data_IF_756936349554
#
_entry.id   IF_756936349554
#
_cell.length_a   1.000
_cell.length_b   1.000
_cell.length_c   1.000
_cell.angle_alpha   90.00
_cell.angle_beta   90.00
_cell.angle_gamma   90.00
#
_symmetry.space_group_name_H-M   'P 1'
#
loop_
_entity.id
_entity.type
_entity.pdbx_description
1 polymer ?
#
# COMPACT_ATOMS: atom_id res chain seq x y z
N UNK A 1 -17.15 -12.49 7.27
CA UNK A 1 -16.74 -12.30 6.18
C UNK A 1 -16.69 -10.61 6.07
N UNK A 2 -17.41 -9.59 6.56
CA UNK A 2 -17.59 -8.35 6.27
C UNK A 2 -16.14 -7.74 6.55
N UNK A 3 -14.86 -7.58 7.57
CA UNK A 3 -13.77 -6.86 7.30
C UNK A 3 -13.08 -7.66 6.76
N UNK A 4 -12.89 -8.96 5.52
CA UNK A 4 -12.33 -9.22 4.50
C UNK A 4 -12.25 -8.38 3.23
N UNK A 5 -14.15 -8.32 2.84
CA UNK A 5 -14.50 -7.71 1.61
C UNK A 5 -14.16 -6.01 2.48
N UNK A 6 -14.24 -5.76 3.15
CA UNK A 6 -13.57 -4.28 3.75
C UNK A 6 -11.97 -3.90 3.20
N UNK A 7 -11.39 -4.94 3.72
CA UNK A 7 -9.83 -4.67 3.11
C UNK A 7 -9.94 -5.08 1.74
N UNK A 8 -10.59 -5.74 1.15
CA UNK A 8 -10.11 -6.03 -0.58
C UNK A 8 -10.91 -4.93 -1.31
N UNK A 9 -11.44 -4.08 -0.53
CA UNK A 9 -12.11 -2.60 -1.14
C UNK A 9 -10.93 -1.88 -1.25
N UNK A 10 -10.33 -1.75 0.26
CA UNK A 10 -9.41 -0.61 1.01
C UNK A 10 -8.18 -1.10 0.20
N UNK A 11 -7.77 -2.32 -0.11
CA UNK A 11 -6.60 -3.10 -1.11
C UNK A 11 -6.69 -2.45 -2.40
N UNK A 12 -8.00 -2.38 -3.45
CA UNK A 12 -8.45 -1.92 -4.44
C UNK A 12 -8.03 -0.30 -4.54
N UNK A 13 -8.66 0.51 -3.58
CA UNK A 13 -8.68 1.46 -3.56
C UNK A 13 -7.12 2.21 -3.36
N UNK A 14 -6.60 1.51 -2.57
CA UNK A 14 -5.30 1.71 -2.59
C UNK A 14 -4.43 1.84 -3.66
N UNK A 15 -4.43 0.66 -4.42
CA UNK A 15 -4.05 0.07 -5.71
C UNK A 15 -4.79 1.49 -6.71
N UNK A 16 -5.79 2.27 -7.05
CA UNK A 16 -6.05 3.03 -7.52
C UNK A 16 -5.26 4.20 -7.55
N UNK A 17 -4.84 4.65 -5.94
CA UNK A 17 -4.24 5.69 -5.73
C UNK A 17 -3.25 5.17 -6.41
N UNK A 18 -2.12 4.47 -6.62
CA UNK A 18 -0.87 4.27 -7.00
C UNK A 18 -1.02 4.36 -8.70
N UNK A 19 -2.17 3.99 -9.43
CA UNK A 19 -2.50 4.11 -10.61
C UNK A 19 -2.40 5.75 -10.94
N UNK A 20 -3.00 6.15 -10.13
CA UNK A 20 -3.04 7.95 -10.52
C UNK A 20 -1.70 8.34 -10.38
N UNK A 21 -0.65 7.81 -9.43
CA UNK A 21 0.80 7.93 -9.14
C UNK A 21 1.49 7.81 -10.27
N UNK A 22 1.40 6.43 -10.91
CA UNK A 22 2.19 6.07 -12.16
C UNK A 22 1.19 6.50 -13.50
N UNK A 23 0.34 7.22 -13.42
CA UNK A 23 -0.31 8.16 -14.93
C UNK A 23 0.57 9.51 -14.63
N UNK A 24 1.07 10.38 -13.59
CA UNK A 24 1.02 11.45 -13.68
C UNK A 24 2.45 11.39 -13.72
N UNK A 25 3.45 10.21 -13.47
CA UNK A 25 5.01 9.87 -13.87
C UNK A 25 5.24 9.00 -15.21
N UNK A 26 4.12 8.92 -16.02
CA UNK A 26 4.18 8.15 -17.47
C UNK A 26 4.99 6.71 -16.97
N UNK A 27 4.57 6.12 -15.80
CA UNK A 27 5.08 4.89 -15.40
C UNK A 27 3.78 3.60 -15.73
N UNK A 28 4.39 2.52 -15.58
CA UNK A 28 3.44 1.59 -16.33
C UNK A 28 2.06 1.22 -14.85
N UNK A 29 0.76 1.52 -15.30
CA UNK A 29 0.09 1.29 -14.53
C UNK A 29 -0.43 0.26 -13.75
N UNK A 30 -0.63 -1.20 -14.35
CA UNK A 30 -0.78 -1.94 -14.32
C UNK A 30 0.54 -2.25 -13.00
N UNK A 31 1.44 -2.49 -13.18
CA UNK A 31 2.45 -2.48 -12.33
C UNK A 31 2.48 -2.12 -10.92
N UNK A 32 2.39 -0.68 -10.79
CA UNK A 32 2.02 0.52 -9.87
C UNK A 32 0.78 -0.21 -8.86
N UNK A 33 -0.64 -0.64 -9.98
CA UNK A 33 -1.68 -1.01 -9.13
C UNK A 33 -1.23 -2.31 -8.40
N UNK A 34 -0.69 -3.24 -9.12
CA UNK A 34 -0.20 -4.67 -8.08
C UNK A 34 0.42 -4.54 -7.43
N UNK A 35 1.50 -3.61 -7.37
CA UNK A 35 2.29 -3.10 -5.83
C UNK A 35 2.04 -2.28 -5.17
N UNK A 36 0.66 -1.63 -5.01
CA UNK A 36 -0.12 -0.89 -4.14
C UNK A 36 -1.13 -1.67 -3.68
N UNK A 37 -1.89 -2.74 -4.60
CA UNK A 37 -2.75 -3.96 -4.19
C UNK A 37 -2.26 -4.61 -3.18
N UNK A 38 -1.29 -5.34 -3.65
CA UNK A 38 -0.19 -6.32 -2.62
C UNK A 38 0.37 -6.22 -1.89
N UNK A 39 1.50 -4.65 -1.55
CA UNK A 39 1.30 -4.09 -0.30
C UNK A 39 0.79 -4.07 0.64
N UNK A 40 -1.08 -3.82 0.66
CA UNK A 40 -2.03 -3.59 1.52
C UNK A 40 -2.06 -5.12 2.01
N UNK A 41 -2.49 -5.96 0.66
CA UNK A 41 -2.86 -7.28 1.66
C UNK A 41 -1.56 -8.00 2.53
N UNK A 42 0.14 -7.52 2.04
CA UNK A 42 1.01 -8.86 2.43
C UNK A 42 1.08 -7.92 3.82
N UNK A 43 0.62 -6.57 4.01
CA UNK A 43 0.69 -6.40 5.81
C UNK A 43 -0.43 -6.85 6.37
N UNK A 44 -1.01 -6.90 5.85
CA UNK A 44 -2.25 -7.77 7.12
C UNK A 44 -1.66 -9.21 7.13
N UNK A 45 -1.05 -9.69 6.37
CA UNK A 45 -1.07 -10.83 6.13
C UNK A 45 -0.11 -11.22 7.46
N UNK A 46 1.07 -10.33 7.57
CA UNK A 46 2.20 -10.37 8.09
C UNK A 46 1.57 -10.24 9.64
N UNK A 47 0.83 -9.39 9.76
CA UNK A 47 0.26 -8.61 10.89
C UNK A 47 -0.01 -9.70 11.65
N UNK A 48 -0.95 -10.39 10.32
CA UNK A 48 -2.00 -12.22 11.50
C UNK A 48 -0.99 -12.64 11.77
N UNK A 49 0.13 -13.26 11.16
CA UNK A 49 1.03 -13.93 11.21
C UNK A 49 1.94 -13.45 12.81
N UNK A 50 2.33 -12.31 13.34
CA UNK A 50 2.58 -11.85 14.44
C UNK A 50 2.22 -11.98 15.29
N UNK A 51 0.65 -11.79 15.20
CA UNK A 51 -0.07 -11.99 16.40
C UNK A 51 -0.50 -13.11 16.39
N UNK A 52 -0.29 -14.11 15.48
CA UNK A 52 -0.61 -15.80 15.60
C UNK A 52 0.18 -16.14 16.18
N UNK A 53 1.65 -15.82 16.16
CA UNK A 53 2.72 -16.12 16.79
C UNK A 53 2.71 -15.34 18.45
N UNK A 54 3.02 -14.51 18.34
CA UNK A 54 2.75 -13.45 19.51
C UNK A 54 1.83 -14.74 20.40
N UNK A 55 0.28 -15.20 20.00
CA UNK A 55 -0.92 -15.32 21.03
C UNK A 55 -0.24 -17.09 21.07
N UNK A 56 0.52 -17.98 20.55
CA UNK A 56 0.39 -18.97 20.42
C UNK A 56 -0.73 -20.12 19.40
N UNK A 57 -1.34 -19.07 18.56
CA UNK A 57 -2.36 -19.33 17.96
C UNK A 57 -3.55 -19.65 19.32
N UNK A 58 -3.39 -19.23 19.94
CA UNK A 58 -4.71 -19.10 20.99
C UNK A 58 -5.85 -17.94 20.74
N UNK A 59 -6.83 -18.89 20.99
CA UNK A 59 -8.29 -17.79 20.37
C UNK A 59 -8.28 -17.31 21.73
N UNK A 60 -8.02 -16.34 21.46
CA UNK A 60 -8.34 -15.31 23.10
C UNK A 60 -9.99 -14.94 22.16
N UNK A 61 -10.73 -14.08 23.64
CA UNK A 61 -11.42 -13.12 23.11
C UNK A 61 -11.49 -12.16 22.66
N UNK A 62 -10.34 -11.13 23.03
CA UNK A 62 -9.89 -9.52 22.69
C UNK A 62 -9.98 -10.06 20.81
N UNK A 63 -10.24 -10.43 20.42
CA UNK A 63 -10.36 -10.84 18.92
C UNK A 63 -10.42 -9.18 17.63
N UNK A 64 -11.23 -8.74 18.54
CA UNK A 64 -11.90 -7.33 18.38
C UNK A 64 -10.65 -5.92 17.87
N UNK A 65 -10.28 -6.02 19.32
CA UNK A 65 -9.36 -4.56 19.32
C UNK A 65 -8.32 -4.95 17.93
N UNK A 66 -7.40 -5.94 17.91
CA UNK A 66 -6.15 -6.12 17.16
C UNK A 66 -7.16 -6.92 15.68
N UNK A 67 -7.96 -6.96 15.81
CA UNK A 67 -9.01 -6.70 14.43
C UNK A 67 -9.06 -5.44 13.54
N UNK A 68 -9.41 -4.38 14.85
CA UNK A 68 -9.94 -2.78 14.13
C UNK A 68 -8.32 -2.63 13.72
N UNK A 69 -7.32 -2.85 14.79
CA UNK A 69 -5.45 -2.29 14.54
C UNK A 69 -4.86 -2.65 13.39
N UNK A 70 -5.43 -3.92 13.12
CA UNK A 70 -4.88 -4.63 11.68
C UNK A 70 -5.55 -3.55 10.43
N UNK A 71 -6.97 -3.64 10.49
CA UNK A 71 -7.60 -2.88 9.37
C UNK A 71 -6.38 -1.20 9.28
N UNK A 72 -6.64 -0.51 10.18
CA UNK A 72 -6.06 0.69 10.47
C UNK A 72 -4.27 0.83 10.00
N UNK A 73 -3.57 -0.62 10.42
CA UNK A 73 -2.24 -0.28 9.53
C UNK A 73 -1.98 -0.66 8.25
N UNK A 74 -2.98 -1.41 7.64
CA UNK A 74 -3.42 -1.67 6.58
C UNK A 74 -3.78 -0.47 5.26
N UNK A 75 -4.22 0.75 5.94
CA UNK A 75 -4.10 2.35 5.29
C UNK A 75 -3.12 2.52 5.54
N UNK A 76 -2.55 3.05 6.50
CA UNK A 76 -1.57 4.17 7.07
C UNK A 76 -0.03 3.75 6.50
N UNK A 77 0.10 2.23 6.29
CA UNK A 77 1.48 1.98 5.83
C UNK A 77 1.55 2.28 4.73
N UNK A 78 0.47 1.28 3.60
CA UNK A 78 0.97 1.84 2.21
C UNK A 78 0.49 3.24 1.94
N UNK A 79 0.00 4.15 2.71
CA UNK A 79 -0.10 5.46 2.79
C UNK A 79 1.11 6.02 2.66
N UNK A 80 2.28 5.63 3.65
CA UNK A 80 3.44 6.07 3.76
C UNK A 80 4.30 5.48 2.57
N UNK A 81 4.21 5.03 2.05
CA UNK A 81 4.78 3.82 0.73
C UNK A 81 4.46 4.93 -0.17
N UNK A 82 3.15 5.57 -0.49
CA UNK A 82 2.58 6.32 -1.35
C UNK A 82 3.46 7.51 -1.56
N UNK A 83 3.95 8.30 -0.21
CA UNK A 83 4.54 9.74 -0.21
C UNK A 83 6.01 9.17 -0.45
N UNK A 84 6.64 8.33 -0.43
CA UNK A 84 7.84 7.81 0.17
C UNK A 84 7.89 7.75 -2.22
N UNK A 85 7.20 6.79 -2.30
CA UNK A 85 7.06 6.74 -3.95
C UNK A 85 7.17 7.92 -4.44
N UNK A 86 5.83 8.99 -4.21
CA UNK A 86 5.65 10.07 -4.66
C UNK A 86 6.78 10.93 -4.79
N UNK A 87 7.82 11.42 -3.79
CA UNK A 87 8.97 12.07 -3.52
C UNK A 87 9.82 11.44 -4.43
N UNK A 88 10.31 10.04 -4.55
CA UNK A 88 10.79 9.45 -5.36
C UNK A 88 11.04 10.14 -7.29
N UNK A 89 9.63 9.70 -7.31
CA UNK A 89 9.34 9.94 -8.63
C UNK A 89 9.73 11.28 -8.89
N UNK A 90 9.09 11.73 -8.01
CA UNK A 90 9.11 13.86 -8.47
C UNK A 90 10.52 13.68 -8.78
N UNK A 91 11.17 13.40 -7.42
CA UNK A 91 12.98 14.01 -8.15
C UNK A 91 13.51 13.57 -9.41
N UNK A 92 12.82 12.53 -9.81
CA UNK A 92 13.64 11.46 -10.83
C UNK A 92 13.15 11.97 -12.15
N UNK A 93 11.33 12.55 -12.07
CA UNK A 93 11.05 13.25 -13.48
C UNK A 93 11.39 14.68 -13.54
N UNK A 94 11.39 15.40 -12.10
CA UNK A 94 11.75 16.64 -12.55
C UNK A 94 13.24 16.74 -12.89
N UNK A 95 14.45 15.87 -12.81
CA UNK A 95 15.85 15.30 -13.18
C UNK A 95 15.94 14.85 -15.06
N UNK A 96 14.79 14.01 -15.26
CA UNK A 96 14.75 13.46 -16.66
C UNK A 96 14.05 14.86 -17.21
N UNK A 97 13.42 15.65 -17.06
CA UNK A 97 12.49 16.79 -17.79
C UNK A 97 13.87 17.78 -17.73
N UNK A 98 14.83 18.13 -17.37
CA UNK A 98 15.79 19.42 -16.91
C UNK A 98 16.59 18.38 -17.98
N UNK A 99 17.08 16.96 -18.18
CA UNK A 99 18.23 16.87 -19.27
C UNK A 99 17.25 17.18 -20.79
N UNK A 100 16.09 16.83 -20.86
CA UNK A 100 15.57 17.22 -22.18
C UNK A 100 15.20 18.48 -22.52
N UNK A 101 15.33 19.52 -21.61
CA UNK A 101 15.36 20.53 -21.89
C UNK A 101 16.54 21.03 -22.54
N UNK A 102 18.38 20.11 -21.69
CA UNK A 102 19.50 20.67 -22.19
C UNK A 102 19.38 20.00 -23.96
N UNK A 103 18.98 19.48 -23.78
CA UNK A 103 19.24 18.18 -25.70
C UNK A 103 18.70 19.49 -26.29
N UNK A 104 17.93 20.22 -26.36
CA UNK A 104 16.96 21.67 -27.44
C UNK A 104 17.72 22.90 -27.65
#
# INVERSE_FOLDING_TARGET
MGNFIFQVIASVFIGGCFVYLAKRYNKSQVFYFCLGFFASLAIRFIYLLIYGFSTNFSVQEDFSYNRNLSVLLSIIIPYGLFILLRKKLEKKYNSDADIDEIGK
#
